data_IF_472494653280
#
_entry.id   IF_472494653280
#
_cell.length_a   1.000
_cell.length_b   1.000
_cell.length_c   1.000
_cell.angle_alpha   90.00
_cell.angle_beta   90.00
_cell.angle_gamma   90.00
#
_symmetry.space_group_name_H-M   'P 1'
#
loop_
_entity.id
_entity.type
_entity.pdbx_description
1 polymer ?
#
# COMPACT_ATOMS: atom_id res chain seq x y z
N UNK A 1 8.98 11.35 10.79
CA UNK A 1 9.16 11.12 9.14
C UNK A 1 8.91 10.05 8.33
N UNK A 2 9.80 9.15 9.33
CA UNK A 2 9.48 7.71 8.51
C UNK A 2 7.95 7.11 8.18
N UNK A 3 7.23 7.52 10.01
CA UNK A 3 5.79 6.92 9.81
C UNK A 3 5.13 7.56 8.72
N UNK A 4 4.76 8.96 8.59
CA UNK A 4 3.74 9.38 7.50
C UNK A 4 4.30 9.07 6.51
N UNK A 5 5.80 9.03 6.00
CA UNK A 5 6.30 7.93 4.50
C UNK A 5 5.39 6.92 4.24
N UNK A 6 5.47 6.26 5.62
CA UNK A 6 4.86 4.20 5.30
C UNK A 6 3.42 4.10 5.19
N UNK A 7 3.09 5.33 6.08
CA UNK A 7 1.41 5.39 6.22
C UNK A 7 1.10 5.81 4.51
N UNK A 8 1.37 7.06 4.08
CA UNK A 8 1.31 7.41 2.26
C UNK A 8 1.48 6.37 1.77
N UNK A 9 2.73 5.67 2.02
CA UNK A 9 3.10 4.81 0.55
C UNK A 9 1.95 3.16 0.96
N UNK A 10 1.64 2.75 1.90
CA UNK A 10 0.22 1.55 2.31
C UNK A 10 -1.21 2.15 1.76
N UNK A 11 -1.10 3.72 2.72
CA UNK A 11 -2.61 3.66 2.37
C UNK A 11 -3.49 4.88 1.34
N UNK A 12 -2.36 6.21 0.61
CA UNK A 12 -2.92 6.84 0.21
C UNK A 12 -2.69 6.79 -1.09
N UNK A 13 -1.53 6.37 -1.28
CA UNK A 13 -0.68 6.09 -2.84
C UNK A 13 -1.51 5.08 -3.59
N UNK A 14 -2.15 5.85 -4.88
CA UNK A 14 -2.13 5.73 -5.95
C UNK A 14 -1.87 4.11 -7.00
N UNK A 15 -1.71 3.38 -6.34
CA UNK A 15 -1.01 1.74 -6.93
C UNK A 15 -1.65 1.52 -8.16
N UNK A 16 -2.95 1.67 -8.35
CA UNK A 16 -3.63 0.76 -9.47
C UNK A 16 -3.53 1.33 -10.54
N UNK A 17 -2.53 2.62 -11.44
CA UNK A 17 -1.74 2.99 -12.63
C UNK A 17 -0.72 2.03 -12.50
N UNK A 18 -0.05 1.14 -11.46
CA UNK A 18 1.23 0.40 -11.64
C UNK A 18 1.02 -1.04 -11.56
N UNK A 19 -0.01 -1.34 -11.57
CA UNK A 19 -0.13 -3.04 -11.53
C UNK A 19 0.18 -3.59 -10.11
N UNK A 20 0.54 -2.58 -8.97
CA UNK A 20 1.02 -3.40 -7.98
C UNK A 20 0.14 -3.53 -7.18
N UNK A 21 -0.20 -4.71 -6.48
CA UNK A 21 -1.14 -4.54 -5.03
C UNK A 21 -0.09 -3.98 -4.06
N UNK A 22 -0.84 -3.15 -3.02
CA UNK A 22 -0.12 -2.65 -1.73
C UNK A 22 0.09 -3.72 -0.58
N UNK A 23 1.14 -3.59 0.00
CA UNK A 23 1.36 -4.87 0.78
C UNK A 23 0.21 -4.84 1.96
N UNK A 24 -0.38 -3.71 2.01
CA UNK A 24 -2.12 -4.24 2.94
C UNK A 24 -2.79 -4.78 2.09
N UNK A 25 -2.97 -4.59 1.05
CA UNK A 25 -4.12 -5.27 -0.31
C UNK A 25 -3.52 -7.17 -0.03
N UNK A 26 -2.50 -7.08 -0.42
CA UNK A 26 -1.58 -8.66 -0.46
C UNK A 26 -1.78 -9.28 0.69
N UNK A 27 -1.46 -8.74 1.93
CA UNK A 27 -1.74 -9.23 3.27
C UNK A 27 -3.39 -9.50 3.65
N UNK A 28 -3.97 -8.86 2.78
CA UNK A 28 -5.61 -9.17 3.24
C UNK A 28 -6.35 -10.38 2.10
N UNK A 29 -5.47 -10.50 0.99
CA UNK A 29 -5.59 -11.69 -0.03
C UNK A 29 -5.22 -13.16 0.29
N UNK A 30 -4.77 -13.26 1.38
CA UNK A 30 -4.23 -14.24 2.12
C UNK A 30 -5.46 -15.44 3.65
N UNK A 31 -6.36 -14.60 3.13
CA UNK A 31 -7.40 -15.21 3.98
C UNK A 31 -8.54 -16.15 3.05
#
# INVERSE_FOLDING_TARGET
>A
ELFDYVNWYNNLRVHGSLGYSTPTSYNQVSI
#
